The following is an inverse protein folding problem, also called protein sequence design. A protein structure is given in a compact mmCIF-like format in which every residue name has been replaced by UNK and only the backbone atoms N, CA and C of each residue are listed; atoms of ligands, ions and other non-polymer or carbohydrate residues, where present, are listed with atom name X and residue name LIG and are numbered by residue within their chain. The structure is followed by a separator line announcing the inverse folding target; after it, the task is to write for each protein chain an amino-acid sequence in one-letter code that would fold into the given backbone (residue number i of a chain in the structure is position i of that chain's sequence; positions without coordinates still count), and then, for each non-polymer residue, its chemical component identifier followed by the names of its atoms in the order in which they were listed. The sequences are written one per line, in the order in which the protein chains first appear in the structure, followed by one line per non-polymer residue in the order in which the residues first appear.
data_IF_693871357032
#
_entry.id   IF_693871357032
#
_cell.length_a   1.000
_cell.length_b   1.000
_cell.length_c   1.000
_cell.angle_alpha   90.00
_cell.angle_beta   90.00
_cell.angle_gamma   90.00
#
_symmetry.space_group_name_H-M   'P 1'
#
loop_
_entity.id
_entity.type
_entity.pdbx_description
1 polymer ?
#
# COMPACT_ATOMS: atom_id res chain seq x y z
N UNK A 1 -5.85 -8.28 -19.90
CA UNK A 1 -5.95 -7.51 -19.02
C UNK A 1 -5.71 -8.06 -17.51
N UNK A 2 -5.08 -8.57 -16.71
CA UNK A 2 -4.53 -9.33 -15.89
C UNK A 2 -3.35 -9.19 -14.72
N UNK A 3 -3.89 -7.17 -14.12
CA UNK A 3 -3.27 -6.85 -12.96
C UNK A 3 -4.10 -6.16 -12.75
N UNK A 4 -4.64 -6.05 -11.15
CA UNK A 4 -5.30 -5.24 -10.40
C UNK A 4 -5.43 -6.64 -8.92
N UNK A 5 -6.30 -7.77 -9.08
CA UNK A 5 -6.63 -8.62 -8.22
C UNK A 5 -5.60 -8.92 -7.35
N UNK A 6 -5.03 -8.62 -6.60
CA UNK A 6 -3.86 -9.36 -5.64
C UNK A 6 -3.40 -8.14 -4.44
N UNK A 7 -4.30 -7.77 -3.82
CA UNK A 7 -3.83 -6.96 -2.71
C UNK A 7 -2.90 -7.29 -1.32
N UNK A 8 -3.87 -8.49 -0.84
CA UNK A 8 -3.98 -9.55 0.45
C UNK A 8 -2.28 -10.33 0.15
N UNK A 9 -2.85 -11.51 -1.26
CA UNK A 9 -1.73 -12.25 -1.57
C UNK A 9 -0.58 -11.55 -2.21
N UNK A 10 -0.83 -10.04 -2.68
CA UNK A 10 0.25 -9.48 -3.03
C UNK A 10 1.07 -8.68 -2.12
N UNK A 11 0.41 -8.39 -0.85
CA UNK A 11 1.03 -8.46 0.34
C UNK A 11 1.96 -9.41 0.38
N UNK A 12 1.86 -10.62 0.99
CA UNK A 12 2.41 -12.02 1.20
C UNK A 12 3.39 -12.06 0.18
N UNK A 13 3.18 -12.46 -1.05
CA UNK A 13 3.68 -12.63 -2.71
C UNK A 13 4.33 -11.66 -3.18
N UNK A 14 3.89 -10.07 -2.62
CA UNK A 14 4.18 -8.92 -3.71
C UNK A 14 5.88 -8.32 -2.45
N UNK A 15 5.95 -8.69 -1.15
CA UNK A 15 7.03 -8.92 -0.71
C UNK A 15 8.03 -10.08 -0.72
N UNK A 16 6.96 -11.28 -1.24
CA UNK A 16 8.15 -12.03 -2.01
C UNK A 16 8.87 -11.69 -3.32
N UNK A 17 8.00 -10.81 -3.83
CA UNK A 17 8.40 -11.07 -5.35
C UNK A 17 9.12 -9.35 -5.93
N UNK A 18 9.29 -8.18 -4.90
CA UNK A 18 9.80 -6.79 -5.37
C UNK A 18 11.14 -6.99 -5.19
N UNK A 19 12.01 -8.08 -5.96
CA UNK A 19 13.71 -8.45 -5.63
C UNK A 19 13.82 -8.96 -7.09
N UNK A 20 13.25 -8.57 -8.54
CA UNK A 20 14.33 -8.84 -9.90
C UNK A 20 15.67 -7.94 -9.94
N UNK A 21 16.72 -8.64 -9.09
CA UNK A 21 17.88 -8.15 -9.10
C UNK A 21 18.67 -9.22 -8.41
N UNK A 22 19.40 -10.25 -9.51
CA UNK A 22 20.62 -11.13 -9.08
C UNK A 22 20.90 -11.06 -7.87
N UNK A 23 21.26 -11.42 -6.85
CA UNK A 23 22.30 -11.74 -5.52
C UNK A 23 22.35 -12.89 -5.54
N UNK A 24 23.31 -13.30 -4.79
CA UNK A 24 24.21 -14.72 -4.71
C UNK A 24 23.57 -14.98 -3.30
N UNK A 25 22.93 -16.27 -3.55
CA UNK A 25 21.90 -16.51 -1.83
C UNK A 25 22.70 -16.54 -0.84
N UNK A 26 22.52 -16.50 0.06
CA UNK A 26 22.60 -16.94 1.37
C UNK A 26 22.27 -17.62 1.97
N UNK A 27 22.59 -19.10 2.52
CA UNK A 27 22.49 -19.79 2.97
C UNK A 27 21.21 -19.71 3.88
N UNK A 28 19.53 -19.90 3.02
CA UNK A 28 18.50 -19.59 3.40
C UNK A 28 18.17 -20.82 4.11
N UNK A 29 17.17 -20.43 5.22
CA UNK A 29 16.38 -21.36 6.39
C UNK A 29 15.42 -21.29 5.39
N UNK A 30 14.67 -22.72 4.45
CA UNK A 30 13.67 -22.58 3.52
C UNK A 30 12.50 -22.27 4.34
N UNK A 31 11.39 -22.03 3.42
CA UNK A 31 10.12 -21.74 3.83
C UNK A 31 9.38 -22.75 4.42
N UNK A 32 8.79 -22.29 5.84
CA UNK A 32 7.84 -23.04 6.70
C UNK A 32 6.24 -22.96 7.17
N UNK A 33 5.58 -23.36 6.91
CA UNK A 33 4.09 -23.37 7.25
C UNK A 33 3.89 -24.32 8.58
N UNK A 34 3.18 -23.93 9.59
CA UNK A 34 2.89 -24.52 10.69
C UNK A 34 1.26 -23.97 10.68
N UNK A 35 0.42 -24.75 10.79
CA UNK A 35 -0.94 -24.27 11.08
C UNK A 35 -1.96 -25.39 11.71
N UNK A 36 -3.07 -25.00 12.20
CA UNK A 36 -4.68 -25.17 12.47
C UNK A 36 -5.15 -25.56 11.16
N UNK A 37 -5.52 -26.71 11.14
CA UNK A 37 -6.38 -26.76 9.33
C UNK A 37 -7.49 -26.29 9.42
N UNK A 38 -8.03 -26.03 10.87
CA UNK A 38 -9.53 -24.73 10.40
C UNK A 38 -9.31 -23.72 10.14
N UNK A 39 -7.84 -23.32 11.24
CA UNK A 39 -8.05 -21.82 10.64
C UNK A 39 -7.20 -21.67 9.32
N UNK A 40 -6.06 -22.32 8.67
CA UNK A 40 -6.42 -22.16 7.32
C UNK A 40 -7.28 -22.37 6.13
N UNK A 41 -8.13 -23.03 6.91
CA UNK A 41 -9.41 -23.32 5.98
C UNK A 41 -10.25 -21.81 5.92
N UNK A 42 -10.17 -21.67 7.08
CA UNK A 42 -11.58 -20.32 7.20
C UNK A 42 -10.46 -19.47 6.38
N UNK A 43 -9.19 -19.28 6.29
CA UNK A 43 -8.32 -18.03 5.51
C UNK A 43 -8.62 -18.63 4.00
N UNK A 44 -8.70 -19.80 3.66
CA UNK A 44 -8.30 -20.12 1.60
C UNK A 44 -10.02 -20.37 1.30
N UNK A 45 -10.90 -20.37 2.04
CA UNK A 45 -12.39 -20.78 1.87
C UNK A 45 -12.88 -19.46 1.29
N UNK A 46 -12.69 -18.38 1.68
CA UNK A 46 -13.47 -17.01 1.21
C UNK A 46 -12.26 -16.73 0.14
N UNK A 47 -11.24 -16.89 0.09
CA UNK A 47 -10.25 -16.66 -1.25
C UNK A 47 -10.32 -17.29 -2.44
N UNK A 48 -11.74 -18.19 -2.73
CA UNK A 48 -12.31 -18.80 -3.57
C UNK A 48 -13.54 -18.45 -4.58
N UNK A 49 -13.85 -17.40 -3.85
CA UNK A 49 -14.80 -15.87 -4.23
C UNK A 49 -14.05 -15.00 -5.21
N UNK A 50 -12.63 -15.14 -5.59
CA UNK A 50 -12.00 -14.44 -6.29
C UNK A 50 -11.71 -15.08 -7.76
N UNK A 51 -13.04 -15.40 -8.03
CA UNK A 51 -12.84 -16.30 -9.09
C UNK A 51 -12.58 -16.05 -10.61
N UNK A 52 -11.46 -16.40 -11.12
CA UNK A 52 -10.89 -16.40 -12.28
C UNK A 52 -9.83 -15.86 -12.31
N UNK A 53 -9.10 -15.71 -10.74
CA UNK A 53 -8.28 -15.05 -10.20
C UNK A 53 -7.11 -16.22 -10.01
N UNK A 54 -5.52 -15.54 -10.07
CA UNK A 54 -4.58 -16.85 -9.84
C UNK A 54 -4.39 -17.10 -8.30
N UNK A 55 -5.37 -16.33 -7.65
CA UNK A 55 -5.21 -16.20 -6.10
C UNK A 55 -6.08 -17.54 -5.39
N UNK A 56 -7.38 -17.28 -6.06
CA UNK A 56 -8.53 -18.51 -6.20
C UNK A 56 -8.31 -19.81 -6.69
N UNK A 57 -7.22 -19.97 -7.67
CA UNK A 57 -7.09 -21.32 -8.25
C UNK A 57 -5.78 -21.48 -6.99
N UNK A 58 -4.78 -20.84 -6.76
CA UNK A 58 -3.94 -21.15 -5.81
C UNK A 58 -4.53 -21.63 -4.03
N UNK A 59 -5.54 -20.90 -3.73
CA UNK A 59 -6.45 -21.05 -2.81
C UNK A 59 -6.92 -22.29 -2.87
N UNK A 60 -7.83 -23.03 -4.17
CA UNK A 60 -8.06 -24.30 -4.42
C UNK A 60 -7.05 -25.47 -4.28
N UNK A 61 -5.86 -25.21 -5.18
CA UNK A 61 -5.36 -26.26 -5.21
C UNK A 61 -4.97 -26.28 -3.76
N UNK A 62 -4.46 -25.70 -2.87
CA UNK A 62 -3.94 -25.68 -1.39
C UNK A 62 -4.72 -26.15 -0.74
N UNK A 63 -6.10 -26.02 -1.13
CA UNK A 63 -7.40 -26.72 -0.19
C UNK A 63 -7.20 -27.76 -0.12
N UNK A 64 -7.00 -28.36 -1.75
CA UNK A 64 -7.66 -29.98 -2.03
C UNK A 64 -6.12 -30.84 -1.75
N UNK A 65 -5.22 -30.24 -1.02
CA UNK A 65 -3.94 -30.43 -0.67
C UNK A 65 -3.63 -30.37 0.80
N UNK A 66 -4.55 -30.38 1.69
CA UNK A 66 -4.43 -29.91 2.85
C UNK A 66 -4.73 -31.51 3.45
N UNK A 67 -3.91 -32.14 4.22
CA UNK A 67 -4.09 -33.53 4.81
C UNK A 67 -5.49 -33.36 5.95
N UNK A 68 -5.81 -34.78 6.04
CA UNK A 68 -6.67 -34.64 7.58
C UNK A 68 -6.28 -35.31 8.73
N UNK A 69 -6.04 -33.77 9.04
CA UNK A 69 -5.96 -33.71 10.35
C UNK A 69 -5.86 -32.12 11.15
N UNK A 70 -5.78 -32.15 12.54
CA UNK A 70 -5.50 -30.88 13.32
C UNK A 70 -4.84 -29.97 12.94
N UNK A 71 -3.75 -30.42 12.72
CA UNK A 71 -2.20 -29.86 12.84
C UNK A 71 -1.29 -30.35 11.75
N UNK A 72 -0.68 -29.22 10.75
CA UNK A 72 -0.51 -29.45 9.70
C UNK A 72 0.67 -28.60 9.62
N UNK A 73 2.10 -29.12 8.82
CA UNK A 73 2.85 -28.71 8.92
C UNK A 73 3.95 -29.14 7.27
N UNK A 74 4.34 -27.58 7.00
CA UNK A 74 5.48 -28.27 5.51
C UNK A 74 6.67 -27.25 5.43
N UNK A 75 7.51 -27.88 4.83
CA UNK A 75 9.04 -27.67 4.53
C UNK A 75 9.32 -27.50 3.47
N UNK A 76 9.88 -26.40 2.65
CA UNK A 76 9.99 -26.32 1.37
C UNK A 76 11.59 -25.57 0.96
N UNK A 77 12.92 -26.54 1.03
CA UNK A 77 14.30 -25.68 1.26
C UNK A 77 14.64 -24.80 0.37
N UNK A 78 13.84 -24.43 -0.50
CA UNK A 78 14.21 -23.30 -1.38
C UNK A 78 13.64 -22.04 -1.85
N UNK A 79 12.06 -22.08 -0.40
CA UNK A 79 11.15 -21.06 -0.90
C UNK A 79 10.32 -21.23 -1.91
N UNK A 80 10.04 -22.50 -2.03
CA UNK A 80 8.92 -22.85 -3.65
C UNK A 80 7.82 -22.84 -2.84
N UNK A 81 6.39 -21.87 -3.64
CA UNK A 81 4.78 -22.83 -3.20
C UNK A 81 4.91 -23.62 -3.51
N UNK A 82 5.08 -24.60 -4.65
CA UNK A 82 4.89 -25.97 -5.12
C UNK A 82 5.50 -26.83 -4.03
N UNK A 83 6.55 -26.80 -3.95
CA UNK A 83 6.92 -27.78 -2.85
C UNK A 83 6.82 -27.39 -1.43
N UNK A 84 6.21 -26.56 -0.69
CA UNK A 84 5.64 -25.68 0.31
C UNK A 84 4.53 -26.64 -0.27
N UNK A 85 3.49 -26.95 -0.75
CA UNK A 85 2.38 -27.66 -0.81
C UNK A 85 2.49 -28.79 -0.90
N UNK A 86 3.14 -29.45 -2.09
CA UNK A 86 3.88 -30.48 -2.00
C UNK A 86 4.17 -31.52 -0.49
N UNK A 87 4.93 -30.38 0.24
CA UNK A 87 5.73 -30.80 1.34
C UNK A 87 4.42 -31.17 2.91
N UNK A 88 2.69 -30.75 2.53
CA UNK A 88 2.22 -30.54 3.46
C UNK A 88 2.08 -32.31 4.11
N UNK A 89 1.74 -31.50 5.61
CA UNK A 89 1.95 -33.74 6.15
C UNK A 89 1.15 -33.16 7.51
N UNK A 90 0.79 -34.54 8.35
CA UNK A 90 -0.18 -33.99 9.52
C UNK A 90 1.78 -34.01 10.43
N UNK A 91 1.17 -33.04 11.67
CA UNK A 91 2.57 -32.71 12.36
C UNK A 91 3.08 -33.82 13.11
N UNK A 92 3.55 -34.49 13.21
CA UNK A 92 4.01 -35.70 14.16
C UNK A 92 4.60 -35.58 15.75
N UNK A 93 4.96 -34.22 16.13
CA UNK A 93 4.53 -33.76 17.39
C UNK A 93 3.26 -33.44 17.37
N UNK A 94 2.83 -33.83 18.90
CA UNK A 94 1.84 -33.57 18.95
C UNK A 94 1.37 -32.17 20.05
N UNK A 95 2.18 -31.74 19.51
CA UNK A 95 2.60 -30.13 19.82
C UNK A 95 3.52 -29.11 18.64
N UNK A 96 3.21 -28.23 18.38
CA UNK A 96 3.88 -27.26 17.56
C UNK A 96 5.23 -26.58 18.56
N UNK A 97 5.95 -26.33 17.61
CA UNK A 97 6.71 -25.18 18.09
C UNK A 97 5.92 -24.05 18.01
N UNK A 98 6.03 -22.92 19.10
CA UNK A 98 4.32 -22.68 19.53
C UNK A 98 4.05 -21.83 18.95
N UNK A 99 2.69 -22.88 18.14
CA UNK A 99 1.50 -21.84 17.77
C UNK A 99 1.05 -21.47 18.96
N UNK A 100 1.33 -19.65 19.47
CA UNK A 100 0.65 -19.76 20.93
C UNK A 100 -0.70 -20.27 20.52
N UNK A 101 -1.08 -20.64 21.51
CA UNK A 101 -2.70 -20.72 21.61
C UNK A 101 -3.42 -19.49 20.48
N UNK A 102 -2.97 -18.26 20.54
CA UNK A 102 -2.71 -16.50 20.25
C UNK A 102 -2.99 -16.99 18.39
N UNK A 103 -2.41 -17.73 17.94
CA UNK A 103 -1.71 -17.59 16.64
C UNK A 103 -1.93 -19.11 15.81
N UNK A 104 -2.84 -19.48 15.17
CA UNK A 104 -3.27 -20.50 14.76
C UNK A 104 -2.59 -20.58 13.41
N UNK A 105 -1.78 -20.09 12.70
CA UNK A 105 -1.08 -20.06 11.52
C UNK A 105 0.33 -19.62 11.69
N UNK A 106 1.31 -19.84 11.33
CA UNK A 106 2.39 -19.69 11.08
C UNK A 106 2.77 -19.42 10.01
N UNK A 107 4.05 -18.82 9.29
CA UNK A 107 4.64 -18.55 8.13
C UNK A 107 6.54 -18.14 8.31
N UNK A 108 7.17 -19.07 7.54
CA UNK A 108 8.47 -18.33 7.71
C UNK A 108 8.55 -18.37 6.10
N UNK A 109 9.47 -17.32 5.29
CA UNK A 109 9.36 -17.05 3.81
C UNK A 109 10.69 -16.87 3.39
N UNK A 110 11.58 -17.41 3.06
CA UNK A 110 13.27 -16.72 2.67
C UNK A 110 12.80 -15.39 1.76
N UNK A 111 13.62 -14.48 1.76
CA UNK A 111 13.44 -13.23 1.00
C UNK A 111 14.57 -13.33 -0.07
N UNK A 112 14.65 -13.45 -0.92
CA UNK A 112 15.07 -13.15 -2.39
C UNK A 112 16.64 -12.29 -1.74
N UNK A 113 15.96 -10.85 -0.85
CA UNK A 113 16.97 -9.97 -0.42
C UNK A 113 17.33 -10.42 0.38
N UNK A 114 17.78 -11.54 1.30
CA UNK A 114 18.63 -12.11 2.55
C UNK A 114 17.43 -11.65 3.45
N UNK A 115 17.66 -12.52 3.99
CA UNK A 115 16.89 -12.65 5.52
C UNK A 115 15.28 -13.70 5.39
N UNK A 116 14.63 -13.44 6.67
CA UNK A 116 13.02 -14.36 6.33
C UNK A 116 11.96 -13.21 6.60
N UNK A 117 11.51 -13.40 6.03
CA UNK A 117 9.71 -13.00 6.17
C UNK A 117 9.47 -13.92 7.32
N UNK A 118 8.72 -13.80 8.63
CA UNK A 118 7.92 -14.35 9.50
C UNK A 118 6.40 -13.78 9.67
N UNK A 119 5.49 -14.81 9.54
CA UNK A 119 4.01 -14.16 9.70
C UNK A 119 3.44 -15.13 10.79
N UNK A 120 2.73 -14.12 10.91
CA UNK A 120 1.26 -15.04 12.24
C UNK A 120 0.41 -14.51 11.72
N UNK A 121 -0.93 -15.39 11.49
CA UNK A 121 -2.10 -14.90 11.08
C UNK A 121 -3.17 -15.60 12.24
N UNK A 122 -4.36 -14.91 12.39
CA UNK A 122 -5.59 -15.52 13.46
C UNK A 122 -6.74 -14.76 13.25
N UNK A 123 -8.29 -15.12 13.45
CA UNK A 123 -9.20 -15.21 13.38
C UNK A 123 -9.70 -14.40 14.61
N UNK A 124 -10.51 -13.42 14.73
CA UNK A 124 -10.87 -12.57 15.42
C UNK A 124 -12.00 -12.80 15.49
N UNK A 125 -12.93 -13.19 17.20
CA UNK A 125 -14.57 -13.39 16.49
C UNK A 125 -15.45 -12.93 15.71
N UNK A 126 -14.97 -11.48 15.73
CA UNK A 126 -15.58 -11.28 14.50
C UNK A 126 -15.43 -11.41 12.77
N UNK A 127 -14.70 -12.54 12.93
CA UNK A 127 -14.19 -12.87 11.19
C UNK A 127 -13.46 -11.87 11.01
N UNK A 128 -12.59 -10.81 11.49
CA UNK A 128 -11.28 -10.52 10.84
C UNK A 128 -10.55 -11.19 11.16
N UNK A 129 -9.42 -11.07 9.96
CA UNK A 129 -7.85 -11.54 9.89
C UNK A 129 -7.23 -10.77 9.76
N UNK A 130 -6.60 -11.36 11.01
CA UNK A 130 -5.20 -10.76 11.74
C UNK A 130 -3.73 -11.13 10.77
N UNK A 131 -3.05 -10.72 10.48
CA UNK A 131 -1.38 -10.87 10.25
C UNK A 131 -0.53 -9.84 10.92
N UNK A 132 0.12 -10.57 11.49
CA UNK A 132 1.40 -10.03 11.74
C UNK A 132 2.84 -10.23 11.49
N UNK A 133 3.72 -9.70 10.26
CA UNK A 133 4.42 -9.91 9.61
C UNK A 133 5.78 -8.78 9.93
N UNK A 134 6.45 -9.61 10.49
CA UNK A 134 8.14 -9.43 10.51
C UNK A 134 8.68 -9.37 9.29
N UNK A 135 9.24 -8.22 9.33
CA UNK A 135 10.19 -7.83 7.80
C UNK A 135 11.83 -8.25 8.31
N UNK A 136 12.54 -8.67 7.87
CA UNK A 136 14.10 -8.40 7.90
C UNK A 136 14.09 -6.92 7.65
N UNK A 137 15.19 -6.65 8.06
CA UNK A 137 15.82 -4.88 8.47
C UNK A 137 15.82 -4.63 6.98
N UNK A 138 14.73 -3.92 6.37
CA UNK A 138 14.62 -2.94 4.93
C UNK A 138 15.85 -1.81 5.41
N UNK A 139 16.64 -2.34 4.06
CA UNK A 139 17.75 -0.85 3.91
C UNK A 139 16.83 0.36 4.05
N UNK A 140 17.00 1.35 4.59
CA UNK A 140 16.33 2.76 4.55
C UNK A 140 16.40 3.18 3.52
N UNK A 141 17.63 3.19 2.45
CA UNK A 141 17.96 3.48 1.09
C UNK A 141 17.10 2.79 -0.35
N UNK A 142 16.27 1.77 -0.27
CA UNK A 142 15.26 1.36 -1.06
C UNK A 142 13.80 2.13 -0.77
N UNK A 143 13.36 1.38 -2.04
CA UNK A 143 11.38 2.34 -1.59
C UNK A 143 10.89 1.56 -0.64
N UNK A 144 11.11 0.55 -0.10
CA UNK A 144 10.56 0.00 0.93
C UNK A 144 11.01 0.82 2.18
N UNK A 145 12.66 2.00 2.09
CA UNK A 145 12.34 2.78 3.04
C UNK A 145 10.91 3.80 3.84
N UNK A 146 10.30 4.16 2.72
CA UNK A 146 9.23 5.04 2.98
C UNK A 146 8.30 4.63 3.99
N UNK A 147 8.16 3.54 4.00
CA UNK A 147 7.40 2.07 4.72
C UNK A 147 8.13 1.73 6.67
N UNK A 148 9.36 2.51 6.46
CA UNK A 148 10.11 2.04 7.72
C UNK A 148 9.44 3.30 8.53
N UNK A 149 8.58 3.37 9.65
CA UNK A 149 8.03 4.74 10.84
C UNK A 149 9.29 4.52 11.10
N UNK A 150 9.30 6.27 11.25
CA UNK A 150 10.17 6.50 12.26
C UNK A 150 9.83 6.88 13.88
N UNK A 151 10.80 7.12 14.68
CA UNK A 151 9.72 6.67 16.02
C UNK A 151 9.22 8.06 16.64
N UNK A 152 8.93 9.09 15.64
CA UNK A 152 8.30 10.18 15.70
C UNK A 152 6.78 10.05 15.31
N UNK A 153 5.83 10.22 16.16
CA UNK A 153 5.03 9.96 15.02
C UNK A 153 4.25 11.48 13.70
N UNK A 154 3.71 10.31 12.94
CA UNK A 154 2.95 11.02 11.73
C UNK A 154 2.24 12.35 12.12
N UNK A 155 2.32 13.13 11.00
CA UNK A 155 1.69 14.88 11.45
C UNK A 155 0.22 14.73 11.12
N UNK A 156 -0.81 15.40 11.31
CA UNK A 156 -2.15 15.23 11.26
C UNK A 156 -2.09 15.51 9.70
N UNK A 157 -3.57 14.47 9.63
CA UNK A 157 -4.11 13.84 8.29
C UNK A 157 -4.10 15.87 7.69
N UNK A 158 -4.01 15.46 5.98
CA UNK A 158 -4.50 17.06 5.69
C UNK A 158 -5.87 16.64 4.60
N UNK A 159 -5.02 15.21 3.84
CA UNK A 159 -6.23 14.59 2.94
C UNK A 159 -7.75 14.19 3.62
N UNK A 160 -8.62 15.12 2.43
CA UNK A 160 -10.28 14.46 2.75
C UNK A 160 -10.37 12.90 2.76
N UNK A 161 -11.43 12.41 3.46
CA UNK A 161 -11.68 10.85 3.22
C UNK A 161 -12.72 10.72 2.90
N UNK A 162 -13.26 11.96 2.23
CA UNK A 162 -14.89 11.58 1.49
C UNK A 162 -14.41 10.90 0.29
N UNK A 163 -15.16 9.88 -0.01
CA UNK A 163 -15.03 9.15 -1.00
C UNK A 163 -13.91 8.67 -1.61
N UNK A 164 -12.92 8.48 -0.74
CA UNK A 164 -11.32 7.48 -0.93
C UNK A 164 -11.90 6.07 -1.19
N UNK A 165 -10.85 5.56 -2.41
CA UNK A 165 -10.62 3.92 -1.89
C UNK A 165 -9.41 3.99 -1.38
N UNK A 166 -8.51 4.35 -1.43
CA UNK A 166 -6.96 4.36 -0.43
C UNK A 166 -6.56 5.44 0.08
N UNK A 167 -6.36 5.49 1.03
CA UNK A 167 -5.65 6.19 1.91
C UNK A 167 -4.41 5.85 2.91
N UNK A 168 -2.83 6.41 2.79
CA UNK A 168 -1.88 6.02 2.91
C UNK A 168 -0.68 7.70 3.58
N UNK A 169 -0.84 6.82 5.09
CA UNK A 169 0.00 8.20 5.35
C UNK A 169 1.59 7.70 6.32
N UNK A 170 2.42 8.21 6.26
CA UNK A 170 3.68 7.87 6.75
C UNK A 170 4.64 8.76 7.23
N UNK A 171 5.01 8.49 8.54
CA UNK A 171 6.69 9.79 8.44
C UNK A 171 8.24 8.45 8.31
N UNK A 172 8.52 8.44 7.15
CA UNK A 172 9.61 7.37 7.27
C UNK A 172 10.59 7.71 8.03
N UNK A 173 11.70 6.64 8.92
CA UNK A 173 12.52 7.02 9.68
C UNK A 173 13.62 7.52 8.79
N UNK A 174 14.11 7.45 7.62
CA UNK A 174 14.71 7.95 6.73
C UNK A 174 14.44 9.45 6.41
N UNK A 175 13.46 9.83 6.21
CA UNK A 175 13.09 10.97 5.54
C UNK A 175 12.23 10.86 3.88
N UNK A 176 11.80 11.94 3.57
CA UNK A 176 11.11 11.51 2.39
C UNK A 176 12.38 11.67 1.29
N UNK A 177 13.03 11.03 0.65
CA UNK A 177 13.50 10.86 -0.50
C UNK A 177 13.02 10.78 -1.71
N UNK A 178 12.15 12.03 -2.50
CA UNK A 178 11.37 11.40 -3.66
C UNK A 178 12.29 11.43 -4.92
N UNK A 179 13.47 11.99 -4.90
CA UNK A 179 14.76 11.77 -5.66
C UNK A 179 15.15 10.21 -6.20
N UNK A 180 15.39 9.23 -4.86
CA UNK A 180 15.21 7.99 -5.21
C UNK A 180 14.18 6.92 -5.45
N UNK A 181 13.35 7.70 -5.41
CA UNK A 181 12.01 7.37 -5.79
C UNK A 181 12.04 6.70 -7.30
N UNK A 182 13.13 7.81 -8.19
CA UNK A 182 13.00 7.79 -9.64
C UNK A 182 13.87 6.99 -10.28
N UNK A 183 14.04 5.69 -10.88
CA UNK A 183 14.86 5.01 -11.14
C UNK A 183 15.90 5.84 -11.73
N UNK A 184 17.07 5.63 -12.42
CA UNK A 184 18.23 6.61 -12.95
C UNK A 184 18.47 6.17 -14.26
N UNK A 185 18.28 7.01 -15.52
CA UNK A 185 18.20 6.30 -16.34
C UNK A 185 16.60 5.86 -17.19
N UNK A 186 15.35 6.32 -16.28
CA UNK A 186 14.18 5.93 -16.71
C UNK A 186 13.32 7.40 -17.35
N UNK A 187 12.65 7.00 -18.41
CA UNK A 187 11.98 8.33 -18.50
C UNK A 187 11.61 9.57 -17.37
N UNK A 188 11.14 8.93 -15.79
CA UNK A 188 10.86 9.64 -15.19
C UNK A 188 12.29 10.06 -14.53
N UNK A 189 13.29 10.01 -14.95
CA UNK A 189 14.69 10.36 -14.51
C UNK A 189 15.06 11.47 -15.23
N UNK A 190 14.69 11.74 -16.97
CA UNK A 190 14.69 11.92 -18.05
C UNK A 190 13.44 13.50 -17.46
N UNK A 191 11.90 12.71 -17.31
CA UNK A 191 11.71 14.18 -17.08
C UNK A 191 11.57 14.47 -15.34
N UNK A 192 12.14 13.96 -14.33
CA UNK A 192 12.76 14.73 -13.48
C UNK A 192 14.15 14.45 -13.20
N UNK A 193 15.06 15.04 -14.44
CA UNK A 193 16.30 15.83 -14.13
C UNK A 193 16.97 16.55 -12.85
N UNK A 194 15.97 17.59 -12.50
CA UNK A 194 15.74 17.74 -11.09
C UNK A 194 16.28 17.21 -9.77
N UNK A 195 17.06 16.23 -10.17
CA UNK A 195 17.62 15.46 -8.92
C UNK A 195 18.27 15.83 -7.59
N UNK A 196 17.88 16.44 -6.44
CA UNK A 196 18.05 15.91 -4.63
C UNK A 196 18.13 17.45 -4.30
N UNK A 197 17.70 18.67 -4.91
CA UNK A 197 18.28 19.90 -3.54
C UNK A 197 16.65 20.59 -3.28
N UNK A 198 15.59 20.16 -3.87
CA UNK A 198 14.44 21.04 -3.61
C UNK A 198 13.89 20.60 -2.59
N UNK A 199 13.72 18.98 -2.42
CA UNK A 199 12.98 18.35 -1.66
C UNK A 199 13.74 17.56 0.24
N UNK A 200 15.03 18.24 -0.34
CA UNK A 200 15.88 17.62 0.91
C UNK A 200 15.30 17.95 2.06
N UNK A 201 15.34 16.99 3.19
CA UNK A 201 14.87 16.88 4.43
C UNK A 201 14.94 18.27 5.21
N UNK A 202 15.27 19.04 4.77
CA UNK A 202 15.13 20.81 5.56
C UNK A 202 13.79 21.51 5.71
N UNK A 203 13.42 20.82 4.52
CA UNK A 203 11.94 22.03 4.39
C UNK A 203 10.55 21.03 4.52
N UNK A 204 10.95 18.99 4.17
CA UNK A 204 9.67 18.76 5.05
C UNK A 204 9.66 18.31 6.58
N UNK A 205 8.43 18.26 7.08
CA UNK A 205 8.15 17.26 8.00
C UNK A 205 8.47 16.01 8.09
N UNK A 206 8.84 15.27 6.86
CA UNK A 206 8.91 13.89 7.25
C UNK A 206 7.57 13.24 6.70
N UNK A 207 6.42 13.70 6.88
CA UNK A 207 5.05 13.25 6.74
C UNK A 207 4.97 13.25 5.64
N UNK A 208 4.25 12.36 4.98
CA UNK A 208 3.66 12.07 3.93
C UNK A 208 2.32 11.51 3.88
N UNK A 209 1.51 12.04 3.30
CA UNK A 209 0.17 11.45 3.10
C UNK A 209 -0.39 11.48 1.45
N UNK A 210 -1.11 10.27 1.31
CA UNK A 210 -1.41 10.06 -0.50
C UNK A 210 -3.25 9.48 -0.19
N UNK A 211 -3.54 9.94 -1.16
CA UNK A 211 -5.06 9.15 -1.36
C UNK A 211 -5.84 9.36 -2.94
N UNK A 212 -6.25 7.97 -2.95
CA UNK A 212 -6.63 7.68 -4.37
C UNK A 212 -8.75 7.45 -3.67
N UNK A 213 -9.52 8.50 -4.79
CA UNK A 213 -10.65 8.73 -4.61
C UNK A 213 -11.35 7.69 -5.87
N UNK A 214 -12.93 7.84 -5.40
CA UNK A 214 -13.88 6.85 -6.49
C UNK A 214 -13.49 7.84 -7.30
N UNK A 215 -13.50 7.57 -8.80
CA UNK A 215 -13.61 8.24 -10.13
C UNK A 215 -15.19 9.01 -10.24
N UNK A 216 -15.07 10.11 -10.86
CA UNK A 216 -16.85 10.43 -11.36
C UNK A 216 -17.06 9.42 -12.48
N UNK A 217 -18.37 9.71 -12.48
CA UNK A 217 -18.92 8.80 -13.42
C UNK A 217 -19.12 9.05 -14.59
N UNK A 218 -18.05 10.25 -15.71
CA UNK A 218 -17.83 10.41 -16.53
C UNK A 218 -15.89 10.63 -16.66
N UNK A 219 -15.40 10.44 -16.33
CA UNK A 219 -13.89 10.87 -15.54
C UNK A 219 -13.21 9.14 -15.84
N UNK A 220 -12.32 8.72 -16.49
CA UNK A 220 -11.49 7.67 -17.35
C UNK A 220 -10.47 7.80 -15.84
N UNK A 221 -9.96 8.81 -15.16
CA UNK A 221 -9.26 8.85 -14.75
C UNK A 221 -9.52 9.09 -12.73
N UNK A 222 -9.18 8.34 -12.44
CA UNK A 222 -9.29 8.32 -10.96
C UNK A 222 -8.67 9.72 -10.03
N UNK A 223 -9.43 10.12 -8.91
CA UNK A 223 -9.07 10.94 -8.37
C UNK A 223 -7.86 10.73 -7.40
N UNK A 224 -6.64 11.79 -7.44
CA UNK A 224 -5.80 11.36 -6.19
C UNK A 224 -4.89 12.82 -6.39
N UNK A 225 -4.39 12.53 -4.75
CA UNK A 225 -3.78 13.82 -4.17
C UNK A 225 -2.58 13.38 -3.45
N UNK A 226 -1.45 14.22 -3.81
CA UNK A 226 -0.12 13.55 -2.02
C UNK A 226 -0.16 14.75 -1.46
N UNK A 227 -0.24 14.77 -0.15
CA UNK A 227 0.27 15.98 0.73
C UNK A 227 1.64 15.38 0.95
N UNK A 228 2.89 16.66 1.10
CA UNK A 228 3.60 16.50 1.75
C UNK A 228 3.92 17.57 3.06
N UNK A 229 4.19 17.49 4.15
CA UNK A 229 4.05 17.86 5.37
C UNK A 229 5.48 18.81 5.46
N UNK A 230 5.65 20.05 5.82
CA UNK A 230 6.48 21.16 5.74
C UNK A 230 6.69 21.57 7.46
N UNK A 231 8.03 22.18 7.69
CA UNK A 231 8.52 22.72 8.82
C UNK A 231 7.93 24.20 8.57
N UNK A 232 8.39 24.50 7.31
CA UNK A 232 8.27 26.25 6.96
C UNK A 232 7.61 26.24 5.51
N UNK A 233 6.67 26.75 5.73
CA UNK A 233 5.94 27.30 4.05
C UNK A 233 6.62 27.49 2.99
N UNK A 234 7.03 29.22 3.45
CA UNK A 234 7.30 29.53 3.07
C UNK A 234 8.89 28.97 1.70
N UNK A 235 9.63 28.43 2.68
CA UNK A 235 11.08 27.59 1.84
C UNK A 235 10.11 26.40 1.19
N UNK A 236 9.24 25.79 1.55
CA UNK A 236 8.40 24.30 0.86
C UNK A 236 7.65 25.09 -0.74
N UNK A 237 7.20 26.38 -0.42
CA UNK A 237 6.37 26.97 -1.41
C UNK A 237 7.32 27.43 -2.70
N UNK A 238 8.49 28.23 -2.24
CA UNK A 238 9.92 28.50 -3.03
C UNK A 238 10.12 27.36 -3.94
N UNK A 239 10.29 26.23 -3.11
CA UNK A 239 11.26 24.81 -3.16
C UNK A 239 9.96 24.73 -4.86
N UNK A 240 8.40 24.60 -4.57
CA UNK A 240 7.88 23.89 -5.55
C UNK A 240 7.61 24.72 -6.76
N UNK A 241 7.36 26.57 -6.80
CA UNK A 241 7.79 27.59 -7.35
C UNK A 241 9.12 27.19 -8.43
N UNK A 242 10.22 27.01 -7.78
CA UNK A 242 11.67 26.64 -8.74
C UNK A 242 11.34 25.36 -9.07
N UNK A 243 10.84 24.11 -8.82
CA UNK A 243 10.55 23.35 -9.52
C UNK A 243 9.61 23.52 -10.57
N UNK A 244 8.48 23.61 -10.26
CA UNK A 244 7.51 24.38 -11.50
C UNK A 244 8.44 24.71 -12.48
N UNK A 245 9.09 26.37 -12.29
CA UNK A 245 10.36 27.06 -13.38
C UNK A 245 11.02 25.95 -13.94
N UNK A 246 11.74 25.04 -13.20
CA UNK A 246 12.54 24.56 -13.78
C UNK A 246 11.81 23.53 -15.61
N UNK A 247 10.62 22.81 -15.00
CA UNK A 247 10.01 22.05 -15.28
C UNK A 247 9.42 22.62 -16.89
N UNK A 248 9.15 23.93 -16.55
CA UNK A 248 8.64 24.84 -18.18
C UNK A 248 10.05 25.62 -18.91
N UNK A 249 11.23 24.85 -18.15
CA UNK A 249 12.55 25.35 -19.40
C UNK A 249 12.55 23.88 -20.46
N UNK A 250 12.10 22.86 -19.73
CA UNK A 250 12.24 21.44 -20.33
C UNK A 250 10.81 21.41 -21.36
N UNK A 251 9.83 21.74 -20.90
CA UNK A 251 8.28 21.31 -21.45
C UNK A 251 7.67 22.58 -21.50
N UNK A 252 7.02 22.23 -22.75
CA UNK A 252 5.95 23.63 -23.15
C UNK A 252 4.63 23.66 -22.14
N UNK A 253 4.81 24.04 -21.00
CA UNK A 253 4.07 24.00 -19.95
C UNK A 253 3.39 25.52 -19.28
N UNK A 254 2.03 25.79 -19.69
CA UNK A 254 2.03 26.99 -18.92
C UNK A 254 1.45 27.23 -17.21
N UNK A 255 2.23 27.69 -16.19
CA UNK A 255 1.71 27.71 -14.84
C UNK A 255 0.06 28.43 -15.20
N UNK A 256 -0.58 28.32 -14.39
CA UNK A 256 -1.81 29.01 -14.54
C UNK A 256 -1.88 28.97 -12.71
N UNK A 257 -2.26 29.84 -12.35
CA UNK A 257 -2.40 30.30 -10.69
C UNK A 257 -4.07 29.51 -10.42
N UNK A 258 -3.93 28.85 -9.30
CA UNK A 258 -5.27 28.14 -8.91
C UNK A 258 -4.96 27.99 -7.14
N UNK A 259 -6.11 28.67 -6.47
CA UNK A 259 -6.42 28.19 -5.38
C UNK A 259 -7.60 27.64 -4.88
N UNK A 260 -7.78 27.56 -3.52
CA UNK A 260 -8.68 26.77 -2.62
C UNK A 260 -8.87 27.07 -1.16
N UNK A 261 -10.31 28.63 -1.52
CA UNK A 261 -10.11 28.87 0.23
C UNK A 261 -8.23 29.57 0.71
N UNK A 262 -8.23 29.68 1.21
CA UNK A 262 -6.56 30.12 1.89
C UNK A 262 -5.56 29.47 0.97
N UNK A 263 -5.31 28.37 0.72
CA UNK A 263 -4.26 27.76 0.01
C UNK A 263 -4.46 28.02 -1.35
N UNK A 264 -2.93 28.40 -2.13
CA UNK A 264 -2.85 28.82 -3.16
C UNK A 264 -1.40 27.88 -3.97
N UNK A 265 -1.62 28.38 -4.82
CA UNK A 265 -0.55 27.43 -5.76
C UNK A 265 -1.02 27.87 -7.38
N UNK A 266 -0.77 26.32 -7.85
CA UNK A 266 -0.18 26.74 -9.69
C UNK A 266 -0.72 24.95 -10.04
N UNK A 267 -1.70 25.19 -11.02
CA UNK A 267 -1.49 24.02 -11.96
C UNK A 267 -1.35 24.02 -13.65
N UNK A 268 -0.48 23.04 -14.07
CA UNK A 268 -0.14 23.24 -15.28
C UNK A 268 -1.09 21.93 -16.42
N UNK A 269 -1.86 23.24 -17.08
CA UNK A 269 -2.97 22.86 -17.15
C UNK A 269 -2.87 21.79 -19.29
N UNK A 270 -2.07 22.32 -19.36
CA UNK A 270 -1.29 22.04 -21.16
C UNK A 270 -0.41 20.57 -20.83
N UNK A 271 -0.31 20.10 -19.57
CA UNK A 271 0.82 19.34 -19.14
C UNK A 271 0.00 18.11 -20.24
N UNK A 272 0.18 17.26 -21.68
CA UNK A 272 -0.15 16.69 -22.51
C UNK A 272 0.63 15.42 -22.49
N UNK A 273 0.01 14.94 -21.06
CA UNK A 273 1.18 13.50 -21.10
C UNK A 273 -0.14 12.19 -20.55
N UNK A 274 -1.31 12.85 -20.30
CA UNK A 274 -2.12 11.95 -20.57
C UNK A 274 -3.47 12.20 -20.00
N UNK A 275 -4.84 11.67 -20.77
CA UNK A 275 -6.06 12.73 -21.01
C UNK A 275 -6.58 13.04 -19.85
N UNK A 276 -6.60 14.15 -19.18
CA UNK A 276 -7.21 14.95 -18.00
C UNK A 276 -6.52 14.80 -16.59
N UNK A 277 -5.28 14.36 -17.05
CA UNK A 277 -4.23 14.70 -16.17
C UNK A 277 -3.83 16.36 -16.42
N UNK A 278 -4.06 17.02 -15.02
CA UNK A 278 -3.51 18.42 -15.17
C UNK A 278 -3.19 19.01 -13.89
N UNK A 279 -1.51 18.12 -13.94
CA UNK A 279 -1.59 18.28 -12.43
C UNK A 279 -1.67 19.95 -11.69
N UNK A 280 -1.87 20.07 -10.27
CA UNK A 280 -1.81 20.83 -10.11
C UNK A 280 -1.28 21.15 -8.40
N UNK A 281 -0.48 21.70 -7.99
CA UNK A 281 -0.51 21.98 -6.87
C UNK A 281 -0.94 23.52 -5.55
N UNK A 282 -1.16 22.72 -4.42
CA UNK A 282 -1.23 24.17 -3.30
C UNK A 282 -0.67 24.30 -2.03
N UNK A 283 -0.08 25.20 -1.60
CA UNK A 283 0.51 25.15 -0.32
C UNK A 283 -0.99 25.47 0.88
N UNK A 284 -1.05 24.72 1.40
CA UNK A 284 -1.85 24.82 2.69
C UNK A 284 -1.35 25.82 4.13
N UNK A 285 -1.78 26.04 5.24
CA UNK A 285 -0.62 26.28 6.14
C UNK A 285 0.46 25.19 6.99
N UNK A 286 0.29 23.76 6.27
CA UNK A 286 0.66 22.87 6.99
C UNK A 286 1.73 21.60 5.67
N UNK A 287 1.10 21.85 4.53
CA UNK A 287 1.98 20.96 3.51
C UNK A 287 1.33 21.52 1.92
N UNK A 288 2.52 21.48 1.37
CA UNK A 288 2.13 20.78 -0.56
C UNK A 288 1.28 20.20 -0.67
N UNK A 289 0.37 20.18 -1.30
CA UNK A 289 -0.45 18.87 -1.81
C UNK A 289 -0.50 19.03 -3.12
N UNK A 290 -0.55 18.07 -3.91
CA UNK A 290 0.04 18.06 -5.27
C UNK A 290 -1.36 16.69 -5.81
N UNK A 291 -2.10 17.36 -6.60
CA UNK A 291 -3.39 16.70 -7.44
C UNK A 291 -2.89 16.49 -8.99
N UNK A 292 -3.52 15.02 -9.28
CA UNK A 292 -3.21 15.04 -10.39
C UNK A 292 -4.47 16.01 -11.52
N UNK A 293 -5.24 16.46 -11.05
CA UNK A 293 -6.08 17.41 -11.62
C UNK A 293 -6.93 18.84 -10.43
N UNK A 294 -7.39 19.58 -11.25
CA UNK A 294 -7.98 20.58 -10.51
C UNK A 294 -8.99 20.38 -9.38
N UNK A 295 -10.05 19.26 -9.83
CA UNK A 295 -10.78 18.91 -9.38
C UNK A 295 -10.30 17.12 -8.11
N UNK A 296 -9.10 16.64 -8.45
CA UNK A 296 -8.41 16.20 -7.57
C UNK A 296 -8.02 16.81 -6.03
N UNK A 297 -8.00 18.36 -6.85
CA UNK A 297 -7.22 19.00 -5.35
C UNK A 297 -8.10 19.63 -4.59
N UNK A 298 -9.56 19.91 -5.44
CA UNK A 298 -10.77 20.32 -4.44
C UNK A 298 -11.43 19.27 -4.21
N UNK A 299 -11.56 17.89 -4.04
CA UNK A 299 -11.96 16.72 -3.42
C UNK A 299 -10.85 16.29 -2.33
N UNK A 300 -9.78 16.82 -2.42
CA UNK A 300 -8.43 15.91 -1.60
C UNK A 300 -8.52 17.46 -0.02
N UNK A 301 -9.22 18.65 -0.62
CA UNK A 301 -9.03 19.74 0.61
C UNK A 301 -10.71 20.34 0.82
N UNK A 302 -11.75 19.50 0.41
CA UNK A 302 -12.46 19.40 1.29
C UNK A 302 -12.63 18.94 2.30
N UNK A 303 -13.46 20.10 3.05
CA UNK A 303 -13.53 19.88 4.95
C UNK A 303 -13.86 19.30 5.38
N UNK A 304 -13.07 18.13 6.05
CA UNK A 304 -12.77 16.84 7.22
C UNK A 304 -14.74 16.99 8.02
N UNK A 305 -15.52 16.13 7.75
CA UNK A 305 -16.74 16.18 8.78
C UNK A 305 -15.95 16.23 9.85
N UNK A 306 -16.51 16.61 10.94
CA UNK A 306 -16.04 16.71 12.19
C UNK A 306 -16.33 15.39 13.01
N UNK A 307 -18.01 14.22 12.44
CA UNK A 307 -18.65 13.37 12.48
C UNK A 307 -17.45 12.45 11.71
N UNK A 308 -16.03 11.82 12.76
CA UNK A 308 -16.05 10.63 13.29
C UNK A 308 -14.63 10.41 13.66
N UNK A 309 -14.29 10.76 14.76
CA UNK A 309 -12.96 10.78 16.00
C UNK A 309 -12.57 9.31 15.79
N UNK A 310 -13.58 8.09 15.35
CA UNK A 310 -13.23 6.92 15.11
C UNK A 310 -12.54 6.61 13.98
N UNK A 311 -12.95 8.20 12.90
CA UNK A 311 -12.07 7.65 11.68
C UNK A 311 -10.91 8.17 11.35
N UNK A 312 -11.06 9.58 12.39
CA UNK A 312 -9.40 10.10 12.92
C UNK A 312 -8.25 9.40 13.77
N UNK A 313 -8.82 8.46 14.23
CA UNK A 313 -7.67 7.41 14.72
C UNK A 313 -7.56 6.23 13.46
N UNK A 314 -7.90 6.56 12.90
CA UNK A 314 -7.77 5.23 11.24
C UNK A 314 -6.45 4.43 11.29
N UNK A 315 -5.80 5.39 11.23
CA UNK A 315 -4.25 5.02 11.03
C UNK A 315 -3.44 5.57 11.92
N UNK A 316 -3.00 4.60 12.60
CA UNK A 316 -1.97 4.53 14.09
C UNK A 316 -0.99 5.51 13.98
N UNK A 317 -0.77 5.55 15.30
CA UNK A 317 0.64 6.95 15.58
C UNK A 317 1.81 6.61 14.53
N UNK A 318 2.34 5.57 14.40
CA UNK A 318 3.18 5.51 13.42
C UNK A 318 2.48 5.62 11.77
N UNK A 319 1.26 5.84 11.55
CA UNK A 319 0.63 5.73 10.31
C UNK A 319 0.25 4.39 9.77
N UNK A 320 -0.30 4.28 8.59
CA UNK A 320 -0.35 3.09 7.64
C UNK A 320 -1.16 3.17 6.63
N UNK A 321 -1.64 2.52 5.78
CA UNK A 321 -2.53 2.21 4.76
C UNK A 321 -4.17 1.56 5.07
N UNK A 322 -5.24 2.59 4.38
CA UNK A 322 -6.80 2.25 4.86
C UNK A 322 -7.03 1.86 3.05
N UNK A 323 -7.53 1.03 2.49
CA UNK A 323 -7.94 0.74 1.65
C UNK A 323 -9.80 0.48 1.74
N UNK A 324 -10.47 1.04 1.38
CA UNK A 324 -11.84 0.28 1.30
C UNK A 324 -12.41 -0.81 0.48
N UNK A 325 -12.54 -1.79 0.18
CA UNK A 325 -12.06 -2.43 -0.67
C UNK A 325 -14.00 -3.07 -1.54
N UNK A 326 -15.04 -2.68 -0.50
CA UNK A 326 -16.20 -2.56 -0.52
C UNK A 326 -16.55 -1.50 -1.92
N UNK A 327 -15.78 -0.65 -2.12
CA UNK A 327 -16.34 0.50 -3.10
C UNK A 327 -15.49 0.30 -4.32
N UNK A 328 -14.49 -1.06 -4.46
CA UNK A 328 -13.92 -1.16 -5.81
C UNK A 328 -14.31 -1.56 -6.90
N UNK A 329 -15.65 -2.44 -6.83
CA UNK A 329 -16.90 -2.71 -7.43
C UNK A 329 -17.45 -1.37 -7.99
N UNK A 330 -17.77 -0.34 -7.27
CA UNK A 330 -18.53 1.01 -7.48
C UNK A 330 -17.21 1.96 -8.89
N UNK A 331 -16.13 1.49 -7.97
CA UNK A 331 -15.01 2.27 -8.57
C UNK A 331 -14.51 1.95 -10.39
N UNK A 332 -14.42 0.33 -10.04
CA UNK A 332 -14.60 0.01 -11.41
C UNK A 332 -15.50 -0.31 -12.48
N UNK A 333 -17.23 -0.43 -11.82
CA UNK A 333 -18.15 0.67 -12.79
C UNK A 333 -18.08 1.49 -13.04
N UNK A 334 -17.54 2.61 -12.41
CA UNK A 334 -17.49 4.20 -12.76
C UNK A 334 -16.60 4.34 -13.73
N UNK A 335 -15.05 3.69 -13.93
CA UNK A 335 -14.27 3.25 -14.87
C UNK A 335 -14.68 2.76 -16.13
N UNK A 336 -15.21 1.67 -16.26
CA UNK A 336 -15.63 0.68 -17.35
C UNK A 336 -16.68 1.80 -17.83
N UNK A 337 -18.11 2.34 -17.48
CA UNK A 337 -18.49 3.14 -18.16
C UNK A 337 -18.00 4.17 -18.56
N UNK A 338 -16.87 4.96 -18.26
CA UNK A 338 -15.94 6.17 -18.63
C UNK A 338 -15.44 6.03 -19.89
N UNK A 339 -15.19 4.25 -20.44
CA UNK A 339 -13.96 3.73 -21.50
C UNK A 339 -14.70 2.92 -22.30
N UNK A 340 -16.01 2.47 -21.82
CA UNK A 340 -16.99 1.80 -22.41
C UNK A 340 -16.59 0.11 -22.43
N UNK A 341 -15.94 -0.31 -21.13
CA UNK A 341 -15.70 -1.62 -21.09
C UNK A 341 -17.09 -2.16 -19.96
N UNK A 342 -17.03 -3.74 -19.99
CA UNK A 342 -17.91 -3.80 -19.19
C UNK A 342 -17.10 -3.95 -17.97
N UNK A 343 -18.36 -4.40 -16.46
CA UNK A 343 -17.46 -3.79 -15.28
C UNK A 343 -16.88 -5.51 -14.62
N UNK A 344 -15.74 -5.72 -13.79
CA UNK A 344 -15.70 -6.73 -13.41
C UNK A 344 -16.56 -7.28 -12.51
N UNK A 345 -16.73 -8.30 -12.87
CA UNK A 345 -17.35 -9.81 -11.64
C UNK A 345 -16.94 -10.03 -10.29
N UNK A 346 -15.78 -9.59 -10.02
CA UNK A 346 -15.22 -10.03 -8.58
C UNK A 346 -15.93 -9.53 -8.09
N UNK A 347 -16.38 -10.38 -7.04
CA UNK A 347 -16.60 -10.22 -5.59
C UNK A 347 -14.93 -10.09 -4.76
N UNK A 348 -15.32 -9.10 -3.93
CA UNK A 348 -14.33 -9.22 -2.60
C UNK A 348 -14.93 -10.13 -1.67
N UNK A 349 -14.39 -11.00 -0.49
CA UNK A 349 -14.51 -11.39 0.67
C UNK A 349 -14.65 -10.19 1.98
N UNK A 350 -13.97 -9.56 1.63
CA UNK A 350 -13.88 -8.39 2.57
C UNK A 350 -13.71 -7.12 2.00
N UNK A 351 -14.59 -6.36 2.89
CA UNK A 351 -14.90 -4.84 2.85
C UNK A 351 -13.94 -3.86 2.76
N UNK A 352 -13.06 -4.24 4.01
CA UNK A 352 -11.81 -3.61 4.30
C UNK A 352 -10.27 -3.82 4.53
N UNK A 353 -9.35 -3.27 4.02
CA UNK A 353 -7.90 -3.48 4.19
C UNK A 353 -7.12 -2.64 5.16
N UNK A 354 -6.33 -2.92 6.43
CA UNK A 354 -5.83 -1.88 7.09
C UNK A 354 -4.15 -2.75 7.01
N UNK A 355 -3.23 -1.41 7.07
CA UNK A 355 -2.15 -2.23 7.21
C UNK A 355 -1.68 -0.93 8.44
N UNK A 356 -1.03 -1.71 9.18
CA UNK A 356 -0.33 -0.22 9.99
C UNK A 356 1.25 -0.95 10.37
N UNK A 357 2.41 -0.27 10.46
CA UNK A 357 4.30 -0.68 10.60
C UNK A 357 3.92 -0.14 12.02
N UNK A 358 4.64 -0.91 12.90
CA UNK A 358 5.22 -0.74 14.39
C UNK A 358 6.61 -0.80 14.35
N UNK A 359 7.08 0.18 14.88
CA UNK A 359 8.94 -0.13 15.29
C UNK A 359 9.04 -1.09 16.75
N UNK A 360 9.74 -2.12 16.40
CA UNK A 360 10.08 -3.24 17.42
C UNK A 360 11.65 -2.73 17.12
N UNK A 361 12.33 -1.99 17.93
CA UNK A 361 13.65 -1.66 17.95
C UNK A 361 14.42 -1.10 16.58
N UNK A 362 14.80 -2.65 16.02
CA UNK A 362 15.44 -2.49 15.04
C UNK A 362 14.82 -3.21 13.85
N UNK A 363 13.69 -4.26 14.24
CA UNK A 363 12.72 -4.95 13.49
C UNK A 363 11.44 -4.12 13.36
N UNK A 364 10.51 -3.99 11.86
CA UNK A 364 9.54 -3.74 11.19
C UNK A 364 8.93 -4.81 11.30
N UNK A 365 7.95 -4.48 12.41
CA UNK A 365 6.47 -5.41 12.37
C UNK A 365 5.89 -4.49 11.54
N UNK A 366 4.84 -5.20 10.96
CA UNK A 366 3.63 -4.65 9.52
C UNK A 366 2.23 -5.58 10.37
N UNK A 367 1.37 -4.81 10.97
CA UNK A 367 -0.01 -5.42 11.10
C UNK A 367 -0.87 -5.01 10.04
N UNK A 368 -1.96 -6.52 9.79
CA UNK A 368 -2.43 -6.35 8.83
C UNK A 368 -3.93 -7.11 9.22
N UNK A 369 -5.01 -6.16 9.18
CA UNK A 369 -6.42 -7.04 9.00
C UNK A 369 -7.16 -6.45 8.12
N UNK A 370 -7.87 -7.70 7.63
CA UNK A 370 -9.07 -7.58 6.54
C UNK A 370 -10.17 -8.16 7.35
N UNK A 371 -11.12 -6.77 7.18
CA UNK A 371 -12.66 -6.82 7.89
C UNK A 371 -13.48 -7.91 7.05
N UNK A 372 -14.24 -8.71 7.41
CA UNK A 372 -14.75 -9.40 6.18
C UNK A 372 -15.79 -8.57 6.17
N UNK A 373 -16.12 -8.65 4.17
CA UNK A 373 -17.96 -8.47 4.11
C UNK A 373 -19.21 -9.08 4.73
N UNK A 374 -19.84 -8.25 5.20
CA UNK A 374 -21.46 -8.37 5.94
C UNK A 374 -22.09 -9.38 4.66
N UNK A 375 -21.92 -10.43 4.95
CA UNK A 375 -23.07 -11.14 3.83
C UNK A 375 -24.32 -10.63 3.69
N UNK A 376 -24.35 -10.43 2.43
CA UNK A 376 -25.24 -9.25 2.06
C UNK A 376 -26.44 -10.17 1.32
#
# INVERSE_FOLDING_TARGET
MNRVSSALAALILGLASTGCGQKEPLPQTGARLTAERSALTTLLVPMLRLEGTRLAREAQTLLAALPDCDAIESRAPKGDFAALREGLRCSETGGPPPLTADWPVTLAWPLETGGTLEARLRHSPSGEIEIEARLPRLEANALGGLLIPAAKPVGPGILSRRERLLHARFRPAGGIHIARLVESGSQADQLFRLKSALFSGAVLDGTWESALYLPTRRGALTRAALALGFGQRSLATAAMERFIEDLRKTWPVTRTPFAIGPATGACLLDMNVLPGLAPCYLATDRAIVVGWNPASLRLALEPQDPLNAADAAILGEHGGVWLDLDRLAEADARLATAIGDPPSTVVLPWRRLRIEPEVNGVDVLVRVWLTPAEDS
#
